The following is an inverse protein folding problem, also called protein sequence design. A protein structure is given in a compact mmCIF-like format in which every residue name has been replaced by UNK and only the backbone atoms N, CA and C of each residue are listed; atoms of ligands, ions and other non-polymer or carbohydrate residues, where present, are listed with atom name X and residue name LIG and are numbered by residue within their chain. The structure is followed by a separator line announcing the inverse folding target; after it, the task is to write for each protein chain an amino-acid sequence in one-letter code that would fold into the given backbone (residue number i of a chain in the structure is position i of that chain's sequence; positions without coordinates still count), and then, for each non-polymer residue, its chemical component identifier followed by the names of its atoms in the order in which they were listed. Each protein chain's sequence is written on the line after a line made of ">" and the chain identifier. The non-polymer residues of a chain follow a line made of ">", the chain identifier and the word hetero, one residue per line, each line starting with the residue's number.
data_IF_952133647805
#
_entry.id   IF_952133647805
#
_cell.length_a   1.000
_cell.length_b   1.000
_cell.length_c   1.000
_cell.angle_alpha   90.00
_cell.angle_beta   90.00
_cell.angle_gamma   90.00
#
_symmetry.space_group_name_H-M   'P 1'
#
loop_
_entity.id
_entity.type
_entity.pdbx_description
1 polymer ?
#
# COMPACT_ATOMS: atom_id res chain seq x y z
N UNK A 1 -3.12 -13.30 6.34
CA UNK A 1 -3.93 -14.53 7.43
C UNK A 1 -3.38 -15.21 7.92
N UNK A 2 -3.78 -15.48 9.18
CA UNK A 2 -3.33 -16.67 9.82
C UNK A 2 -1.11 -17.20 9.94
N UNK A 3 -1.12 -17.31 9.47
CA UNK A 3 0.77 -17.12 9.50
C UNK A 3 0.91 -17.12 7.58
N UNK A 4 0.22 -16.75 7.45
CA UNK A 4 1.15 -16.34 5.92
C UNK A 4 1.89 -15.28 5.70
N UNK A 5 2.70 -15.77 4.98
CA UNK A 5 4.33 -14.78 4.34
C UNK A 5 3.89 -14.33 3.46
N UNK A 6 4.59 -13.23 2.83
CA UNK A 6 4.09 -12.68 1.65
C UNK A 6 5.04 -11.71 1.59
N UNK A 7 6.21 -11.86 0.46
CA UNK A 7 7.49 -11.06 0.23
C UNK A 7 7.51 -10.72 -1.54
N UNK A 8 7.39 -8.98 -1.68
CA UNK A 8 6.96 -8.62 -3.17
C UNK A 8 8.74 -7.71 -3.27
N UNK A 9 8.87 -8.34 -4.56
CA UNK A 9 10.11 -7.52 -5.22
C UNK A 9 9.54 -6.76 -6.12
N UNK A 10 10.02 -5.12 -6.54
CA UNK A 10 9.61 -4.26 -7.09
C UNK A 10 10.31 -3.51 -7.61
N UNK A 11 10.92 -3.16 -9.29
CA UNK A 11 11.67 -2.60 -9.95
C UNK A 11 10.81 -1.55 -10.68
N UNK A 12 11.03 -0.61 -10.26
CA UNK A 12 11.26 0.90 -11.66
C UNK A 12 12.24 1.23 -12.17
N UNK A 13 12.08 0.86 -12.98
CA UNK A 13 14.01 1.18 -13.54
C UNK A 13 13.23 2.26 -15.47
N UNK A 14 14.29 3.35 -15.06
CA UNK A 14 14.27 4.46 -16.08
C UNK A 14 15.27 4.15 -17.19
N UNK A 15 15.21 4.29 -18.24
CA UNK A 15 16.10 3.63 -18.68
C UNK A 15 16.37 4.93 -20.19
N UNK A 16 15.47 5.93 -20.19
CA UNK A 16 15.12 7.13 -20.87
C UNK A 16 14.87 8.44 -20.68
N UNK A 17 15.46 9.10 -21.11
CA UNK A 17 14.94 10.66 -20.49
C UNK A 17 13.40 11.09 -19.91
N UNK A 18 13.19 11.74 -19.59
CA UNK A 18 12.08 12.55 -19.16
C UNK A 18 10.92 11.71 -18.65
N UNK A 19 11.41 10.45 -17.75
CA UNK A 19 10.50 9.65 -17.35
C UNK A 19 9.88 9.99 -16.19
N UNK A 20 8.64 9.03 -16.01
CA UNK A 20 7.71 9.35 -14.63
C UNK A 20 7.61 8.14 -14.21
N UNK A 21 7.47 7.74 -12.62
CA UNK A 21 6.75 6.44 -12.35
C UNK A 21 5.93 6.77 -10.98
N UNK A 22 4.98 6.03 -10.57
CA UNK A 22 4.17 6.43 -9.38
C UNK A 22 3.87 4.81 -8.86
N UNK A 23 5.15 4.66 -8.44
CA UNK A 23 4.39 3.31 -7.52
C UNK A 23 3.44 3.35 -5.51
N UNK A 24 2.23 3.09 -5.68
CA UNK A 24 1.47 2.90 -4.69
C UNK A 24 1.71 1.49 -3.92
N UNK A 25 1.77 0.87 -3.10
CA UNK A 25 1.64 -0.51 -2.54
C UNK A 25 0.51 -0.55 -1.35
N UNK A 26 -0.31 -0.84 -0.96
CA UNK A 26 -0.86 -0.94 0.31
C UNK A 26 -1.18 -2.55 0.80
N UNK A 27 -1.02 -2.38 2.13
CA UNK A 27 -1.04 -3.81 2.68
C UNK A 27 -1.85 -4.00 3.81
N UNK A 28 -2.98 -4.68 4.11
CA UNK A 28 -3.79 -4.89 5.66
C UNK A 28 -3.36 -6.73 5.86
N UNK A 29 -2.79 -6.43 7.04
CA UNK A 29 -2.22 -7.54 7.94
C UNK A 29 -3.37 -8.18 9.09
N UNK A 30 -3.46 -9.12 9.03
CA UNK A 30 -3.90 -9.95 10.29
C UNK A 30 -3.52 -10.93 11.03
N UNK A 31 -3.82 -11.41 12.26
CA UNK A 31 -3.75 -12.72 12.91
C UNK A 31 -1.85 -12.37 12.85
N UNK A 32 -0.88 -13.24 12.82
CA UNK A 32 0.06 -13.31 12.17
C UNK A 32 0.65 -13.43 11.26
N UNK A 33 0.16 -12.68 10.21
CA UNK A 33 0.68 -12.69 9.15
C UNK A 33 1.52 -11.41 8.72
N UNK A 34 2.45 -11.88 8.05
CA UNK A 34 3.89 -11.05 7.35
C UNK A 34 3.75 -10.53 6.51
N UNK A 35 4.24 -9.58 5.85
CA UNK A 35 4.63 -9.24 4.45
C UNK A 35 6.23 -8.56 4.57
N UNK A 36 7.02 -8.62 3.78
CA UNK A 36 7.92 -8.00 3.30
C UNK A 36 7.88 -7.49 1.63
N UNK A 37 8.03 -6.07 1.92
CA UNK A 37 8.10 -5.54 0.58
C UNK A 37 9.76 -4.85 0.57
N UNK A 38 10.22 -5.07 -0.73
CA UNK A 38 11.50 -4.14 -1.66
C UNK A 38 11.43 -3.31 -3.34
N UNK A 39 11.45 -2.13 -2.22
CA UNK A 39 11.10 -2.26 -3.46
C UNK A 39 12.35 -1.18 -4.44
N UNK A 40 12.70 -0.95 -5.71
CA UNK A 40 13.67 -0.23 -6.10
C UNK A 40 13.53 0.30 -7.18
N UNK A 41 13.67 1.57 -6.90
CA UNK A 41 13.89 2.68 -8.30
C UNK A 41 15.46 3.00 -8.82
N UNK A 42 15.89 2.43 -10.02
CA UNK A 42 16.66 2.38 -10.80
C UNK A 42 16.37 3.23 -11.88
N UNK A 43 17.65 4.72 -12.20
CA UNK A 43 18.12 5.32 -13.34
C UNK A 43 18.80 5.28 -13.39
N UNK A 44 18.99 4.86 -15.15
CA UNK A 44 20.28 5.14 -15.77
C UNK A 44 21.30 6.13 -16.01
N UNK A 45 22.44 6.59 -16.72
CA UNK A 45 22.75 7.90 -16.82
C UNK A 45 22.30 8.61 -17.42
N UNK A 46 21.82 8.16 -18.86
CA UNK A 46 20.93 8.40 -19.84
C UNK A 46 19.30 8.78 -19.53
N UNK A 47 19.25 8.94 -18.22
CA UNK A 47 17.68 8.74 -17.95
C UNK A 47 17.50 10.19 -16.90
N UNK A 48 18.23 11.06 -17.18
CA UNK A 48 17.92 12.61 -17.10
C UNK A 48 16.39 13.08 -17.15
N UNK A 49 16.12 13.97 -16.11
CA UNK A 49 14.79 14.69 -16.16
C UNK A 49 14.04 13.83 -15.49
N UNK A 50 14.31 12.65 -15.00
CA UNK A 50 13.11 11.17 -14.57
C UNK A 50 12.72 11.34 -13.13
N UNK A 51 11.33 11.21 -12.91
CA UNK A 51 10.68 11.85 -11.76
C UNK A 51 10.08 10.10 -11.61
N UNK A 52 10.64 9.92 -10.30
CA UNK A 52 10.23 8.91 -9.55
C UNK A 52 9.79 8.64 -8.51
N UNK A 53 8.46 7.88 -7.81
CA UNK A 53 8.18 7.77 -6.33
C UNK A 53 8.08 6.33 -6.30
N UNK A 54 7.81 5.90 -4.85
CA UNK A 54 7.54 4.43 -4.27
C UNK A 54 6.77 4.95 -3.28
N UNK A 55 5.80 4.55 -2.81
CA UNK A 55 5.52 4.07 -1.58
C UNK A 55 4.68 2.82 -1.23
N UNK A 56 5.17 2.64 0.07
CA UNK A 56 4.60 1.26 0.66
C UNK A 56 3.58 1.67 2.16
N UNK A 57 2.66 1.27 2.48
CA UNK A 57 1.45 1.77 3.41
C UNK A 57 0.87 0.31 3.66
N UNK A 58 1.17 0.15 5.42
CA UNK A 58 0.79 -1.32 5.84
C UNK A 58 0.02 -0.67 6.78
N UNK A 59 -1.17 -1.15 7.19
CA UNK A 59 -2.32 -1.46 7.88
C UNK A 59 -2.22 -2.63 8.60
N UNK A 60 -1.99 -2.62 10.38
CA UNK A 60 -2.00 -3.65 11.12
C UNK A 60 -3.04 -4.01 11.36
N UNK A 61 -3.86 -4.56 11.59
CA UNK A 61 -5.31 -5.43 11.79
C UNK A 61 -5.34 -6.15 13.32
N UNK A 62 -3.90 -6.67 13.86
CA UNK A 62 -3.51 -7.49 14.98
C UNK A 62 -1.80 -7.10 15.30
N UNK A 63 -1.66 -6.83 16.85
CA UNK A 63 -0.58 -6.76 17.47
C UNK A 63 0.34 -7.94 16.90
N UNK A 64 0.18 -9.12 16.57
CA UNK A 64 0.77 -10.05 16.00
C UNK A 64 0.79 -10.12 14.46
N UNK A 65 0.94 -9.53 13.99
CA UNK A 65 1.13 -9.23 12.30
C UNK A 65 2.15 -8.25 12.08
N UNK A 66 3.08 -8.55 11.25
CA UNK A 66 4.25 -8.20 10.68
C UNK A 66 4.22 -7.21 9.83
N UNK A 67 4.86 -5.94 9.04
CA UNK A 67 5.43 -5.76 8.16
C UNK A 67 7.11 -5.05 8.19
N UNK A 68 7.43 -5.52 7.05
CA UNK A 68 8.49 -4.80 6.88
C UNK A 68 8.86 -3.91 5.26
N UNK A 69 9.29 -2.69 5.32
CA UNK A 69 9.76 -2.29 4.14
C UNK A 69 10.91 -1.83 3.73
N UNK A 70 11.67 -2.35 2.67
CA UNK A 70 12.83 -1.99 2.36
C UNK A 70 12.95 -1.32 1.05
N UNK A 71 12.59 0.02 0.75
CA UNK A 71 12.81 0.58 -0.67
C UNK A 71 14.19 1.30 -0.85
N UNK A 72 14.62 1.32 -1.92
CA UNK A 72 16.19 2.00 -2.29
C UNK A 72 15.79 2.09 -3.80
N UNK A 73 16.97 3.28 -3.65
CA UNK A 73 17.11 3.95 -4.68
C UNK A 73 18.45 3.60 -5.53
N UNK A 74 18.73 3.44 -6.41
CA UNK A 74 20.00 3.27 -7.50
C UNK A 74 19.79 4.17 -9.18
N UNK A 75 20.14 5.64 -8.42
CA UNK A 75 20.57 6.86 -8.79
C UNK A 75 22.07 7.09 -9.99
N UNK A 76 22.26 6.73 -11.21
CA UNK A 76 23.18 7.31 -11.71
C UNK A 76 23.15 8.15 -13.03
N UNK A 77 22.19 9.28 -13.00
CA UNK A 77 22.37 10.18 -13.07
C UNK A 77 21.67 11.60 -12.24
N UNK A 78 22.11 12.94 -12.63
CA UNK A 78 22.13 13.86 -11.62
C UNK A 78 20.76 14.81 -12.00
N UNK A 79 20.32 14.82 -13.11
CA UNK A 79 19.04 15.80 -13.19
C UNK A 79 17.79 14.88 -12.94
N UNK A 80 17.13 14.43 -11.66
CA UNK A 80 16.46 13.55 -11.58
C UNK A 80 15.88 14.02 -9.87
N UNK A 81 14.46 13.49 -9.76
CA UNK A 81 13.68 13.55 -8.95
C UNK A 81 13.30 12.00 -8.05
N UNK A 82 13.72 11.50 -7.55
CA UNK A 82 13.32 10.23 -7.24
C UNK A 82 13.50 10.37 -5.60
N UNK A 83 11.52 9.48 -5.22
CA UNK A 83 11.85 9.72 -3.71
C UNK A 83 10.88 8.34 -2.97
N UNK A 84 11.20 7.82 -2.03
CA UNK A 84 10.13 6.63 -1.60
C UNK A 84 9.61 7.77 -0.17
N UNK A 85 8.76 6.48 0.35
CA UNK A 85 7.52 6.55 1.36
C UNK A 85 7.61 5.14 1.74
N UNK A 86 7.42 5.36 3.09
CA UNK A 86 7.40 3.97 4.57
C UNK A 86 6.11 4.04 5.53
N UNK A 87 4.95 3.80 5.28
CA UNK A 87 4.24 3.60 6.62
C UNK A 87 3.85 2.72 7.08
N UNK A 88 4.10 2.33 8.48
CA UNK A 88 3.39 0.92 9.28
C UNK A 88 2.24 1.55 10.41
N UNK A 89 0.95 1.82 10.29
CA UNK A 89 0.14 1.33 11.03
C UNK A 89 -0.60 1.13 11.70
N UNK A 90 -0.86 0.62 13.20
CA UNK A 90 -1.96 -0.34 13.59
C UNK A 90 -3.34 0.45 13.21
N UNK A 91 -4.34 -0.10 13.14
CA UNK A 91 -5.80 0.24 13.30
C UNK A 91 -5.96 1.23 14.64
N UNK A 92 -6.29 2.65 14.36
CA UNK A 92 -6.80 3.75 15.53
C UNK A 92 -8.04 3.19 16.20
N UNK A 93 -7.91 2.75 17.59
CA UNK A 93 -8.91 2.99 18.33
C UNK A 93 -9.71 3.63 18.58
N UNK A 94 -9.49 5.29 18.63
CA UNK A 94 -10.43 5.92 18.51
C UNK A 94 -11.18 5.85 17.84
N UNK A 95 -11.02 5.97 16.41
CA UNK A 95 -11.61 5.79 15.19
C UNK A 95 -13.04 4.38 15.41
N UNK A 96 -12.70 3.20 16.08
CA UNK A 96 -13.38 2.31 16.42
C UNK A 96 -14.15 2.55 17.37
N UNK A 97 -14.20 3.31 18.63
CA UNK A 97 -14.86 3.99 19.62
C UNK A 97 -15.61 4.69 18.76
N UNK A 98 -15.29 5.48 18.63
CA UNK A 98 -16.47 6.95 17.42
C UNK A 98 -17.64 5.80 16.99
N UNK A 99 -16.41 5.09 15.84
CA UNK A 99 -17.93 4.68 15.47
C UNK A 99 -18.53 3.31 15.96
N UNK A 100 -18.45 2.97 17.46
CA UNK A 100 -19.22 1.85 17.98
C UNK A 100 -20.17 3.10 19.20
N UNK A 101 -19.57 4.04 19.34
CA UNK A 101 -20.68 5.21 20.02
C UNK A 101 -21.53 5.75 18.79
N UNK A 102 -21.60 6.09 17.45
CA UNK A 102 -22.64 5.89 16.69
C UNK A 102 -23.26 3.94 15.85
N UNK A 103 -23.43 2.99 16.96
CA UNK A 103 -23.83 1.58 16.81
C UNK A 103 -23.40 1.28 15.97
N UNK A 104 -22.48 1.08 15.47
CA UNK A 104 -21.99 0.09 14.54
C UNK A 104 -20.47 -0.88 15.29
N UNK A 105 -20.66 -2.28 15.19
CA UNK A 105 -19.73 -3.42 15.78
C UNK A 105 -18.27 -2.91 15.27
N UNK A 106 -17.37 -3.52 16.65
CA UNK A 106 -16.36 -3.12 16.28
C UNK A 106 -15.86 -4.04 15.11
N UNK A 107 -16.19 -4.91 14.79
CA UNK A 107 -16.02 -5.77 13.31
C UNK A 107 -16.60 -5.02 12.03
N UNK A 108 -17.34 -4.14 11.82
CA UNK A 108 -18.27 -3.09 10.87
C UNK A 108 -16.91 -2.02 10.95
N UNK A 109 -17.19 -1.64 12.37
CA UNK A 109 -15.70 -0.35 12.27
C UNK A 109 -14.84 -0.57 11.75
N UNK A 110 -14.11 -1.86 12.04
CA UNK A 110 -12.37 -2.36 11.60
C UNK A 110 -12.74 -2.36 9.45
N UNK A 111 -14.41 -2.71 9.39
CA UNK A 111 -14.29 -2.55 7.92
C UNK A 111 -14.64 -1.61 7.16
N UNK A 112 -14.67 -0.48 7.65
CA UNK A 112 -15.29 0.65 7.34
C UNK A 112 -13.37 1.20 7.20
N UNK A 113 -13.14 1.42 8.28
CA UNK A 113 -11.71 1.74 8.12
C UNK A 113 -10.75 1.04 7.05
N UNK A 114 -10.33 -0.16 6.85
CA UNK A 114 -10.17 -0.88 6.33
C UNK A 114 -10.49 -0.93 4.59
N UNK A 115 -11.90 -0.45 4.17
CA UNK A 115 -12.09 0.23 3.00
C UNK A 115 -11.65 1.48 2.87
N UNK A 116 -11.48 2.31 3.42
CA UNK A 116 -11.31 3.70 3.42
C UNK A 116 -9.53 3.92 3.01
N UNK A 117 -8.85 3.08 3.59
CA UNK A 117 -7.18 2.86 3.90
C UNK A 117 -6.95 2.44 2.14
N UNK A 118 -7.97 1.59 1.50
CA UNK A 118 -7.52 1.36 -0.13
C UNK A 118 -8.24 2.30 -0.57
N UNK A 119 -9.23 3.10 -0.14
CA UNK A 119 -9.63 3.72 -1.47
C UNK A 119 -9.03 4.67 -2.23
N UNK A 120 -8.05 4.87 -1.58
CA UNK A 120 -6.65 6.21 -2.57
C UNK A 120 -6.16 5.03 -3.82
N UNK A 121 -6.67 3.76 -3.64
CA UNK A 121 -5.57 2.53 -5.21
C UNK A 121 -7.17 2.96 -6.12
N UNK A 122 -8.37 2.76 -5.41
CA UNK A 122 -9.50 2.66 -6.31
C UNK A 122 -9.30 4.08 -7.03
N UNK A 123 -9.25 5.39 -6.14
CA UNK A 123 -9.11 6.38 -6.70
C UNK A 123 -7.99 6.46 -8.51
N UNK A 124 -7.19 5.86 -8.14
CA UNK A 124 -5.84 6.27 -9.27
C UNK A 124 -6.56 5.22 -10.43
N UNK A 125 -7.92 4.37 -10.48
CA UNK A 125 -8.26 3.70 -11.62
C UNK A 125 -9.46 4.15 -12.41
N UNK A 126 -8.74 4.89 -13.54
CA UNK A 126 -9.76 5.05 -14.62
C UNK A 126 -11.03 4.77 -15.40
N UNK A 127 -10.57 3.27 -15.20
CA UNK A 127 -11.56 2.18 -16.09
C UNK A 127 -12.94 1.68 -14.92
N UNK A 128 -13.83 2.42 -14.59
CA UNK A 128 -14.60 2.59 -13.55
C UNK A 128 -15.09 0.56 -13.52
N UNK A 129 -15.76 -0.28 -14.89
CA UNK A 129 -15.78 -1.47 -14.09
C UNK A 129 -14.42 -2.25 -13.14
N UNK A 130 -13.72 -1.90 -14.13
CA UNK A 130 -12.09 -2.64 -13.32
C UNK A 130 -11.96 -1.69 -11.50
N UNK A 131 -12.72 -0.54 -11.72
CA UNK A 131 -12.71 -0.18 -9.99
C UNK A 131 -13.69 -0.73 -9.65
N UNK A 132 -14.85 -1.30 -9.92
CA UNK A 132 -16.11 -2.14 -9.42
C UNK A 132 -15.38 -3.01 -9.33
N UNK A 133 -14.94 -3.57 -9.88
CA UNK A 133 -14.76 -4.77 -9.70
C UNK A 133 -13.75 -4.99 -9.00
N UNK A 134 -12.86 -4.50 -8.75
CA UNK A 134 -11.62 -4.59 -7.32
C UNK A 134 -12.17 -4.12 -6.20
N UNK A 135 -13.30 -3.22 -6.11
CA UNK A 135 -13.79 -2.79 -4.76
C UNK A 135 -15.02 -4.02 -4.46
N UNK A 136 -15.50 -4.46 -5.14
CA UNK A 136 -16.01 -5.82 -4.45
C UNK A 136 -15.51 -6.61 -3.92
N UNK A 137 -13.98 -7.49 -4.56
CA UNK A 137 -13.18 -8.32 -4.28
C UNK A 137 -12.74 -7.76 -3.08
N UNK A 138 -12.22 -6.34 -2.86
CA UNK A 138 -11.45 -6.56 -1.45
C UNK A 138 -12.80 -6.13 -0.69
N UNK A 139 -13.98 -5.86 -0.76
CA UNK A 139 -15.25 -5.85 0.38
C UNK A 139 -15.24 -7.16 0.30
N UNK A 140 -15.28 -8.17 -0.41
CA UNK A 140 -15.60 -9.86 0.05
C UNK A 140 -14.67 -10.37 1.16
N UNK A 141 -13.26 -9.99 0.79
CA UNK A 141 -12.10 -10.39 1.53
C UNK A 141 -12.37 -9.45 3.04
N UNK A 142 -12.78 -8.24 3.16
CA UNK A 142 -12.57 -7.53 4.37
C UNK A 142 -13.93 -8.19 5.07
N UNK A 143 -14.83 -8.75 4.33
CA UNK A 143 -16.10 -9.28 5.16
C UNK A 143 -15.50 -10.60 5.54
N UNK A 144 -15.03 -11.23 5.09
CA UNK A 144 -14.06 -12.65 5.02
C UNK A 144 -13.78 -12.75 7.02
N UNK A 145 -12.94 -11.41 6.96
CA UNK A 145 -11.96 -11.40 8.16
C UNK A 145 -11.82 -10.40 9.04
N UNK A 146 -12.88 -9.44 8.83
CA UNK A 146 -12.63 -8.14 9.56
C UNK A 146 -14.05 -8.76 10.75
#
# INVERSE_FOLDING_TARGET
>A
EGKQHLSYHTLQHHEAPSCRSDLLYKTALQDNSRTVWRGMIKVDPLAQQTNGYQRNDNLLLSTASRADSIPGLEIEADDVRCTHGSTTGKVDEELIFYAQSRGFTRKEATRMIVSGFFQQIFDRITIESVREALGQAILRKVREYA
#
